data_IF_348111248862
#
_entry.id   IF_348111248862
#
_cell.length_a   1.000
_cell.length_b   1.000
_cell.length_c   1.000
_cell.angle_alpha   90.00
_cell.angle_beta   90.00
_cell.angle_gamma   90.00
#
_symmetry.space_group_name_H-M   'P 1'
#
loop_
_entity.id
_entity.type
_entity.pdbx_description
1 polymer ?
#
# COMPACT_ATOMS: atom_id res chain seq x y z
N UNK A 1 32.65 37.75 48.89
CA UNK A 1 33.16 37.03 47.66
C UNK A 1 32.81 35.36 47.98
N UNK A 2 31.87 35.25 47.07
CA UNK A 2 31.11 33.69 46.99
C UNK A 2 31.47 33.13 46.23
N UNK A 3 32.63 31.77 45.93
CA UNK A 3 33.37 31.08 45.06
C UNK A 3 32.36 29.91 44.29
N UNK A 4 31.54 30.31 43.70
CA UNK A 4 30.64 29.11 42.47
C UNK A 4 31.85 28.19 42.01
N UNK A 5 31.48 26.89 42.64
CA UNK A 5 32.42 25.66 42.20
C UNK A 5 31.32 24.47 40.91
N UNK A 6 32.07 24.63 39.69
CA UNK A 6 30.99 23.73 38.72
C UNK A 6 31.13 22.14 39.62
N UNK A 7 29.45 21.40 39.81
CA UNK A 7 29.85 20.06 40.03
C UNK A 7 29.72 19.54 38.69
N UNK A 8 31.27 18.37 38.38
CA UNK A 8 30.85 17.69 37.21
C UNK A 8 30.18 16.69 37.86
N UNK A 9 29.35 16.57 36.80
CA UNK A 9 28.32 15.20 36.67
C UNK A 9 29.73 14.01 36.13
N UNK A 10 29.52 13.35 37.05
CA UNK A 10 30.68 11.89 36.31
C UNK A 10 29.45 10.91 36.09
N UNK A 11 29.16 11.14 34.43
CA UNK A 11 28.54 9.78 33.96
C UNK A 11 29.72 8.73 33.46
N UNK A 12 29.09 8.13 34.49
CA UNK A 12 29.92 6.04 34.17
C UNK A 12 28.65 5.98 33.61
N UNK A 13 28.99 5.70 31.94
CA UNK A 13 27.58 5.05 30.85
C UNK A 13 27.88 3.55 31.39
N UNK A 14 27.58 2.92 32.23
CA UNK A 14 27.60 1.47 31.86
C UNK A 14 27.29 0.54 30.83
N UNK A 15 28.25 0.59 30.07
CA UNK A 15 28.12 -0.57 28.55
C UNK A 15 27.75 -2.06 29.33
N UNK A 16 26.18 -1.56 28.85
CA UNK A 16 25.75 -3.04 28.66
C UNK A 16 25.01 -3.22 27.12
N UNK A 17 26.30 -3.69 26.51
CA UNK A 17 26.57 -4.91 25.66
C UNK A 17 25.40 -5.96 25.83
N UNK A 18 24.13 -5.14 25.51
CA UNK A 18 22.40 -6.21 25.18
C UNK A 18 22.87 -5.71 23.71
N UNK A 19 23.11 -7.18 22.38
CA UNK A 19 22.86 -7.11 21.61
C UNK A 19 21.66 -7.41 21.19
N UNK A 20 20.48 -6.46 21.51
CA UNK A 20 19.00 -6.26 21.14
C UNK A 20 19.84 -6.07 19.40
N UNK A 21 19.82 -6.76 18.62
CA UNK A 21 19.13 -6.33 16.59
C UNK A 21 18.26 -4.99 16.77
N UNK A 22 18.93 -3.86 17.50
CA UNK A 22 18.04 -2.61 16.76
C UNK A 22 16.97 -2.45 15.68
N UNK A 23 16.01 -2.89 16.07
CA UNK A 23 15.01 -2.88 14.39
C UNK A 23 14.81 -1.57 14.11
N UNK A 24 15.68 -1.41 13.07
CA UNK A 24 15.96 -0.46 12.43
C UNK A 24 14.22 -0.11 12.02
N UNK A 25 13.59 0.93 13.00
CA UNK A 25 12.09 1.15 13.26
C UNK A 25 11.53 2.03 11.63
N UNK A 26 12.92 2.83 11.07
CA UNK A 26 12.87 3.52 9.55
C UNK A 26 13.11 2.08 9.18
N UNK A 27 13.52 1.53 8.49
CA UNK A 27 13.55 0.25 7.69
C UNK A 27 12.05 -0.20 7.67
N UNK A 28 11.70 -0.80 8.71
CA UNK A 28 10.55 -1.14 9.12
C UNK A 28 9.04 -0.43 8.49
N UNK A 29 9.58 1.16 8.85
CA UNK A 29 8.14 1.68 8.39
C UNK A 29 8.13 1.77 6.63
N UNK A 30 9.41 1.92 6.47
CA UNK A 30 9.40 2.15 5.17
C UNK A 30 9.03 0.98 3.59
N UNK A 31 9.54 0.26 4.59
CA UNK A 31 9.09 -1.69 4.20
C UNK A 31 7.76 -2.02 4.37
N UNK A 32 6.61 -1.15 5.24
CA UNK A 32 5.33 -1.33 4.98
C UNK A 32 4.75 -0.13 4.19
N UNK A 33 5.12 1.04 4.10
CA UNK A 33 4.95 2.11 3.67
C UNK A 33 5.24 2.45 2.13
N UNK A 34 5.94 1.93 2.11
CA UNK A 34 6.80 1.65 0.82
C UNK A 34 6.27 0.97 -0.80
N UNK A 35 6.25 1.83 -1.69
CA UNK A 35 5.63 0.79 -2.66
C UNK A 35 6.83 0.00 -3.37
N UNK A 36 5.89 -1.19 -3.31
CA UNK A 36 7.32 -2.84 -3.70
C UNK A 36 6.61 -3.22 -4.53
N UNK A 37 7.15 -4.20 -5.93
CA UNK A 37 6.78 -5.07 -6.39
C UNK A 37 6.18 -6.28 -5.76
N UNK A 38 6.19 -7.08 -4.99
CA UNK A 38 5.77 -7.51 -3.61
C UNK A 38 4.56 -7.18 -2.51
N UNK A 39 3.77 -8.20 -3.08
CA UNK A 39 2.99 -8.03 -1.55
C UNK A 39 3.45 -8.83 -0.35
N UNK A 40 4.46 -7.84 0.45
CA UNK A 40 4.43 -8.99 1.94
C UNK A 40 3.14 -9.20 2.87
N UNK A 41 2.60 -10.53 3.23
CA UNK A 41 1.80 -10.09 4.19
C UNK A 41 2.19 -10.16 5.06
N UNK A 42 2.66 -11.65 5.65
CA UNK A 42 3.14 -12.30 7.18
C UNK A 42 4.51 -13.09 7.25
N UNK A 43 5.11 -13.12 8.18
CA UNK A 43 6.13 -14.23 8.25
C UNK A 43 5.42 -15.08 9.39
N UNK A 44 5.93 -16.34 8.76
CA UNK A 44 5.29 -17.41 9.35
C UNK A 44 6.56 -18.28 9.28
N UNK A 45 7.09 -18.42 11.06
CA UNK A 45 8.17 -18.67 11.61
C UNK A 45 9.74 -18.04 10.87
N UNK A 46 10.39 -18.84 9.92
CA UNK A 46 11.64 -18.22 8.79
C UNK A 46 11.09 -17.88 7.80
N UNK A 47 9.71 -18.01 7.61
CA UNK A 47 9.17 -17.80 6.08
C UNK A 47 8.41 -16.50 5.81
N UNK A 48 8.92 -16.07 4.86
CA UNK A 48 8.15 -14.77 4.34
C UNK A 48 6.91 -15.34 3.64
N UNK A 49 5.86 -14.67 3.52
CA UNK A 49 4.62 -15.20 2.90
C UNK A 49 4.51 -14.11 2.09
N UNK A 50 5.14 -13.48 0.90
CA UNK A 50 4.60 -12.56 -0.06
C UNK A 50 3.86 -13.19 -1.34
N UNK A 51 2.88 -12.13 -1.96
CA UNK A 51 2.22 -12.16 -3.33
C UNK A 51 3.32 -11.75 -3.86
N UNK A 52 3.38 -12.30 -5.20
CA UNK A 52 4.90 -11.75 -6.14
C UNK A 52 3.51 -10.66 -6.92
N UNK A 53 4.03 -9.83 -7.58
CA UNK A 53 3.03 -9.18 -8.69
C UNK A 53 3.31 -9.00 -9.69
N UNK A 54 2.55 -9.20 -10.83
CA UNK A 54 3.24 -8.95 -12.19
C UNK A 54 4.02 -7.49 -12.13
N UNK A 55 5.15 -7.74 -13.57
CA UNK A 55 6.10 -6.65 -14.03
C UNK A 55 5.91 -6.63 -15.41
N UNK A 56 5.43 -5.53 -15.94
CA UNK A 56 5.31 -5.20 -17.34
C UNK A 56 6.24 -3.99 -17.35
N UNK A 57 7.36 -4.00 -18.06
CA UNK A 57 8.61 -3.59 -18.30
C UNK A 57 8.44 -3.11 -19.94
N UNK A 58 9.12 -2.26 -20.40
CA UNK A 58 9.41 -1.94 -21.73
C UNK A 58 10.31 -1.37 -21.99
N UNK A 59 11.68 -2.33 -22.07
CA UNK A 59 12.96 -2.11 -22.23
C UNK A 59 13.19 -0.94 -23.98
N UNK A 60 14.27 0.12 -23.83
CA UNK A 60 14.08 0.75 -25.22
C UNK A 60 14.59 0.20 -26.20
N UNK A 61 15.34 -1.37 -25.57
CA UNK A 61 16.34 -2.44 -26.83
C UNK A 61 15.66 -3.00 -27.11
N UNK A 62 15.33 -3.00 -26.15
CA UNK A 62 14.19 -5.33 -25.89
C UNK A 62 12.88 -5.13 -26.14
N UNK A 63 12.40 -3.99 -26.17
CA UNK A 63 10.64 -4.02 -26.53
C UNK A 63 10.32 -4.21 -25.04
N UNK A 64 8.50 -5.06 -24.70
CA UNK A 64 7.71 -5.58 -23.98
C UNK A 64 8.12 -6.73 -23.38
N UNK A 65 8.34 -6.80 -21.95
CA UNK A 65 8.66 -7.96 -21.10
C UNK A 65 7.89 -8.00 -19.83
N UNK A 66 7.37 -8.85 -19.96
CA UNK A 66 5.70 -9.59 -18.57
C UNK A 66 6.19 -10.64 -18.05
N UNK A 67 6.90 -10.06 -16.73
CA UNK A 67 7.25 -11.60 -15.82
C UNK A 67 6.44 -11.64 -14.23
N UNK A 68 6.56 -12.59 -13.53
CA UNK A 68 6.70 -12.22 -11.94
C UNK A 68 7.51 -11.50 -11.32
N UNK A 69 6.92 -10.88 -10.24
CA UNK A 69 8.05 -10.34 -9.63
C UNK A 69 9.71 -11.31 -9.17
N UNK A 70 8.86 -12.65 -8.31
CA UNK A 70 9.57 -13.15 -7.94
C UNK A 70 10.79 -13.65 -8.81
N UNK A 71 11.05 -13.50 -10.09
CA UNK A 71 12.25 -13.86 -11.00
C UNK A 71 12.97 -12.82 -10.54
N UNK A 72 12.59 -11.25 -9.75
CA UNK A 72 13.68 -10.47 -9.98
C UNK A 72 13.75 -10.24 -8.32
N UNK A 73 13.11 -10.84 -7.09
CA UNK A 73 13.17 -10.75 -5.64
C UNK A 73 14.49 -11.24 -5.45
N UNK A 74 15.22 -10.36 -4.25
CA UNK A 74 16.58 -10.63 -3.52
C UNK A 74 17.59 -10.67 -4.23
N UNK A 75 17.71 -9.71 -5.39
CA UNK A 75 18.91 -9.61 -6.04
C UNK A 75 19.09 -10.54 -7.47
N UNK A 76 18.38 -11.36 -7.65
CA UNK A 76 18.09 -12.28 -8.70
C UNK A 76 17.57 -11.10 -10.02
N UNK A 77 18.30 -11.34 -11.06
CA UNK A 77 18.35 -10.77 -12.79
C UNK A 77 17.45 -11.65 -13.17
N UNK A 78 16.64 -11.06 -14.16
CA UNK A 78 15.70 -11.80 -15.37
C UNK A 78 15.67 -11.07 -16.12
N UNK A 79 15.96 -11.37 -17.67
CA UNK A 79 16.19 -10.82 -18.66
C UNK A 79 16.88 -9.83 -19.10
N UNK A 80 17.62 -9.84 -17.99
CA UNK A 80 18.57 -7.81 -18.22
C UNK A 80 17.85 -7.13 -16.59
N UNK A 81 16.78 -7.22 -16.39
CA UNK A 81 15.84 -6.66 -15.46
C UNK A 81 16.19 -6.88 -14.45
N UNK A 82 16.52 -6.25 -12.99
CA UNK A 82 16.72 -6.63 -11.52
C UNK A 82 15.85 -5.49 -10.83
N UNK A 83 15.87 -5.16 -9.72
CA UNK A 83 15.36 -4.40 -8.76
C UNK A 83 17.07 -4.00 -8.32
N UNK A 84 17.16 -2.29 -8.39
CA UNK A 84 17.87 -1.58 -7.66
C UNK A 84 18.08 -1.45 -6.13
N UNK A 85 18.81 -1.82 -5.25
CA UNK A 85 19.27 -1.47 -3.88
C UNK A 85 18.82 0.33 -3.70
N UNK A 86 19.39 0.80 -4.60
CA UNK A 86 19.42 2.62 -4.11
C UNK A 86 17.71 3.10 -4.35
N UNK A 87 17.26 2.70 -5.61
CA UNK A 87 15.47 3.11 -6.04
C UNK A 87 14.35 1.99 -5.56
N UNK A 88 14.98 0.70 -5.00
CA UNK A 88 13.91 -0.42 -5.30
C UNK A 88 13.07 -0.16 -6.24
N UNK A 89 13.44 0.16 -7.53
CA UNK A 89 12.82 -0.15 -8.60
C UNK A 89 13.60 -0.71 -10.25
N UNK A 90 12.86 -1.44 -10.90
CA UNK A 90 13.37 -1.95 -12.03
C UNK A 90 13.98 -1.18 -12.42
N UNK A 91 15.15 -1.41 -12.90
CA UNK A 91 16.20 -1.22 -14.02
C UNK A 91 17.08 -2.09 -15.11
N UNK A 92 17.34 -1.64 -16.04
CA UNK A 92 18.49 -2.28 -16.84
C UNK A 92 19.38 -1.82 -16.79
N UNK A 93 20.27 -2.69 -17.26
CA UNK A 93 21.98 -1.83 -17.50
C UNK A 93 22.06 -1.70 -19.12
N UNK A 94 22.26 -1.16 -19.29
CA UNK A 94 22.74 0.13 -21.02
C UNK A 94 24.17 -0.73 -21.38
N UNK A 95 24.19 -0.72 -22.53
CA UNK A 95 25.61 -0.80 -23.52
C UNK A 95 26.81 -0.50 -22.83
N UNK A 96 26.62 0.89 -21.96
CA UNK A 96 27.79 1.51 -21.33
C UNK A 96 27.90 1.07 -19.65
N UNK A 97 26.85 -0.02 -19.20
CA UNK A 97 26.82 -0.38 -17.97
C UNK A 97 26.22 0.38 -16.76
N UNK A 98 25.22 1.46 -17.68
CA UNK A 98 24.88 2.27 -16.29
C UNK A 98 23.07 1.89 -16.09
N UNK A 99 22.94 1.74 -15.04
CA UNK A 99 21.46 1.89 -14.42
C UNK A 99 20.43 2.51 -15.47
N UNK A 100 19.55 1.94 -16.02
CA UNK A 100 18.74 3.10 -16.84
C UNK A 100 17.53 2.41 -16.16
N UNK A 101 16.37 2.88 -16.41
CA UNK A 101 15.32 2.47 -15.71
C UNK A 101 14.15 2.54 -16.62
N UNK A 102 13.68 1.37 -17.53
CA UNK A 102 12.57 1.39 -18.48
C UNK A 102 11.47 1.81 -18.21
N UNK A 103 10.83 2.06 -19.19
CA UNK A 103 9.52 2.96 -19.14
C UNK A 103 8.56 1.28 -18.25
N UNK A 104 8.25 1.93 -16.81
CA UNK A 104 7.37 0.60 -16.20
C UNK A 104 5.93 0.90 -15.96
N UNK A 105 5.19 -0.15 -16.30
CA UNK A 105 3.80 -0.63 -16.38
C UNK A 105 3.11 -1.18 -15.17
N UNK A 106 4.45 -2.14 -14.39
CA UNK A 106 3.54 -3.23 -13.67
C UNK A 106 2.53 -2.66 -11.97
N UNK A 107 2.12 -3.86 -11.90
CA UNK A 107 1.22 -3.44 -10.69
C UNK A 107 2.18 -3.80 -9.66
N UNK A 108 2.18 -2.93 -9.36
CA UNK A 108 2.93 -2.66 -7.52
C UNK A 108 1.88 -2.89 -6.61
N UNK A 109 2.61 -3.05 -5.43
CA UNK A 109 1.95 -3.28 -3.64
C UNK A 109 0.31 -2.47 -3.64
N UNK A 110 1.09 -1.11 -3.94
CA UNK A 110 0.01 0.41 -3.92
C UNK A 110 -1.17 0.01 -4.66
N UNK A 111 -0.58 -0.20 -5.86
CA UNK A 111 -2.16 -0.37 -7.03
C UNK A 111 -2.62 -1.28 -7.01
N UNK A 112 -1.93 -2.39 -6.55
CA UNK A 112 -2.56 -3.99 -6.60
C UNK A 112 -3.82 -3.48 -5.30
N UNK A 113 -3.01 -3.00 -4.08
CA UNK A 113 -4.05 -2.70 -2.98
C UNK A 113 -5.00 -1.53 -3.26
N UNK A 114 -5.08 -0.46 -4.07
CA UNK A 114 -5.82 0.24 -4.69
C UNK A 114 -7.36 -0.42 -5.43
N UNK A 115 -6.87 -1.32 -6.34
CA UNK A 115 -7.81 -2.36 -7.31
C UNK A 115 -8.41 -3.30 -6.06
N UNK A 116 -8.04 -3.98 -5.58
CA UNK A 116 -8.47 -4.63 -4.34
C UNK A 116 -9.35 -3.77 -3.59
N UNK A 117 -9.30 -2.64 -3.31
CA UNK A 117 -10.50 -2.01 -2.65
C UNK A 117 -11.30 -0.93 -3.03
N UNK A 118 -10.86 -0.56 -4.48
CA UNK A 118 -12.04 -0.02 -5.11
C UNK A 118 -13.22 -1.28 -5.82
N UNK A 119 -12.18 -2.53 -5.72
CA UNK A 119 -13.04 -3.56 -6.54
C UNK A 119 -13.99 -4.06 -5.26
N UNK A 120 -13.80 -3.94 -3.88
CA UNK A 120 -14.49 -4.09 -2.46
C UNK A 120 -15.69 -3.23 -2.48
N UNK A 121 -15.19 -1.87 -2.63
CA UNK A 121 -16.17 -0.94 -2.43
C UNK A 121 -17.46 -1.12 -3.61
N UNK A 122 -16.89 -1.02 -5.06
CA UNK A 122 -18.20 -1.50 -6.39
C UNK A 122 -18.93 -2.67 -5.60
N UNK A 123 -18.60 -3.60 -5.67
CA UNK A 123 -19.38 -5.04 -4.90
C UNK A 123 -20.14 -4.58 -4.11
N UNK A 124 -19.71 -4.19 -2.79
CA UNK A 124 -20.29 -3.69 -1.46
C UNK A 124 -21.59 -2.48 -1.86
N UNK A 125 -21.32 -1.46 -2.83
CA UNK A 125 -22.93 -0.77 -3.53
C UNK A 125 -23.21 -1.63 -4.32
N UNK A 126 -22.78 -2.75 -5.15
CA UNK A 126 -23.75 -3.67 -6.11
C UNK A 126 -24.91 -4.32 -5.21
N UNK A 127 -24.08 -5.01 -4.13
CA UNK A 127 -24.65 -6.06 -3.36
C UNK A 127 -26.04 -4.93 -2.61
N UNK A 128 -25.61 -3.74 -1.95
CA UNK A 128 -26.89 -3.19 -1.51
C UNK A 128 -28.05 -2.05 -2.29
N UNK A 129 -27.21 -2.15 -3.27
CA UNK A 129 -28.41 -1.87 -4.67
C UNK A 129 -29.42 -2.71 -4.96
N UNK A 130 -28.76 -3.70 -5.05
CA UNK A 130 -29.50 -5.42 -5.51
C UNK A 130 -30.25 -5.69 -4.66
N UNK A 131 -29.88 -5.35 -3.41
CA UNK A 131 -31.17 -5.50 -1.77
C UNK A 131 -31.95 -4.54 -1.82
N UNK A 132 -32.07 -3.50 -2.39
CA UNK A 132 -32.65 -2.41 -2.38
C UNK A 132 -33.82 -2.23 -4.00
N UNK A 133 -33.67 -3.11 -5.01
CA UNK A 133 -34.10 -3.68 -6.12
C UNK A 133 -35.10 -4.79 -5.62
N UNK A 134 -35.28 -5.60 -4.83
CA UNK A 134 -35.97 -6.76 -4.75
C UNK A 134 -36.72 -6.67 -3.29
N UNK A 135 -36.77 -5.59 -2.24
CA UNK A 135 -37.39 -5.40 -1.23
C UNK A 135 -37.63 -3.93 -1.28
N UNK A 136 -39.12 -4.20 -0.93
CA UNK A 136 -39.93 -2.80 -0.80
C UNK A 136 -39.51 -2.12 0.94
N UNK A 137 -38.41 -1.40 0.49
CA UNK A 137 -37.59 -0.20 1.45
C UNK A 137 -38.87 0.53 2.21
N UNK A 138 -39.54 0.51 1.70
CA UNK A 138 -40.92 1.56 2.19
C UNK A 138 -41.30 0.86 3.84
N UNK A 139 -41.44 -0.70 3.64
CA UNK A 139 -42.12 -2.19 4.68
C UNK A 139 -41.25 -2.99 5.31
N UNK A 140 -40.12 -2.71 4.06
CA UNK A 140 -38.99 -3.73 5.23
C UNK A 140 -38.18 -3.02 5.44
N UNK A 141 -37.34 -3.24 6.78
CA UNK A 141 -36.26 -3.05 7.40
C UNK A 141 -34.68 -4.06 6.36
N UNK A 142 -33.95 -3.38 6.12
CA UNK A 142 -32.53 -3.37 5.46
C UNK A 142 -32.09 -4.93 6.74
N UNK A 143 -31.51 -5.64 5.56
CA UNK A 143 -30.92 -6.91 6.77
C UNK A 143 -29.54 -6.92 5.74
N UNK A 144 -28.78 -7.82 6.39
CA UNK A 144 -27.08 -8.18 6.40
C UNK A 144 -26.66 -6.76 5.71
N UNK A 145 -25.93 -7.21 4.83
CA UNK A 145 -24.95 -5.97 4.24
C UNK A 145 -25.93 -5.14 3.83
N UNK A 146 -27.29 -4.69 3.34
CA UNK A 146 -27.35 -3.78 3.31
C UNK A 146 -27.87 -2.86 5.01
N UNK A 147 -28.25 -3.19 5.72
CA UNK A 147 -28.73 -2.74 6.92
C UNK A 147 -26.80 -2.18 7.17
N UNK A 148 -25.80 -2.52 7.15
CA UNK A 148 -24.16 -2.32 7.39
C UNK A 148 -24.18 -1.02 6.52
N UNK A 149 -24.61 -0.83 5.38
CA UNK A 149 -24.54 0.19 4.11
C UNK A 149 -24.94 1.36 4.34
N UNK A 150 -26.28 0.98 4.80
CA UNK A 150 -27.30 1.72 4.80
C UNK A 150 -27.02 3.87 5.76
N UNK A 151 -26.19 3.12 6.94
CA UNK A 151 -25.92 4.57 7.24
C UNK A 151 -24.81 5.07 7.18
N UNK A 152 -23.89 4.34 6.49
CA UNK A 152 -22.77 5.41 6.20
C UNK A 152 -23.71 5.88 5.01
N UNK A 153 -24.35 5.21 3.90
CA UNK A 153 -24.70 5.90 2.92
C UNK A 153 -25.75 7.71 2.96
N UNK A 154 -26.62 7.05 3.80
CA UNK A 154 -27.05 8.32 4.53
C UNK A 154 -26.58 9.38 4.69
N UNK A 155 -25.75 8.96 5.87
CA UNK A 155 -24.14 9.91 6.06
C UNK A 155 -23.92 10.60 5.20
N UNK A 156 -23.34 10.03 4.07
CA UNK A 156 -22.70 10.58 3.09
C UNK A 156 -23.69 11.45 2.14
N UNK A 157 -24.60 10.85 2.24
CA UNK A 157 -26.28 11.61 1.40
C UNK A 157 -26.34 12.55 2.04
N UNK A 158 -26.93 12.86 3.19
CA UNK A 158 -27.44 13.70 4.34
C UNK A 158 -26.19 14.91 4.74
N UNK A 159 -25.08 13.98 5.01
CA UNK A 159 -24.27 15.21 5.75
C UNK A 159 -23.38 15.70 5.22
N UNK A 160 -22.93 15.27 3.89
CA UNK A 160 -21.89 15.62 2.67
C UNK A 160 -22.76 16.30 1.36
N UNK A 161 -23.52 15.69 0.95
CA UNK A 161 -23.88 15.77 -0.12
C UNK A 161 -25.22 17.03 -0.53
N UNK A 162 -25.81 16.50 0.96
CA UNK A 162 -27.01 17.84 0.92
C UNK A 162 -26.06 19.24 1.87
N UNK A 163 -25.70 19.30 1.80
CA UNK A 163 -24.47 20.22 2.89
C UNK A 163 -23.62 21.00 1.99
N UNK A 164 -23.06 19.92 1.07
CA UNK A 164 -22.13 20.81 -0.60
C UNK A 164 -23.02 20.87 -1.57
N UNK A 165 -24.13 20.69 -1.62
CA UNK A 165 -24.67 20.67 -2.71
C UNK A 165 -25.85 21.36 -2.87
N UNK A 166 -26.13 21.41 -1.72
CA UNK A 166 -27.88 22.21 -1.69
C UNK A 166 -29.08 21.09 -1.82
N UNK A 167 -30.31 21.70 -1.89
CA UNK A 167 -31.57 21.19 -1.95
C UNK A 167 -31.90 20.06 -3.54
N UNK A 168 -30.68 20.31 -4.37
CA UNK A 168 -30.54 20.05 -5.85
C UNK A 168 -29.82 17.96 -5.56
N UNK A 169 -29.03 17.90 -4.41
CA UNK A 169 -28.25 17.05 -3.73
C UNK A 169 -29.00 15.91 -4.48
N UNK A 170 -30.11 15.46 -4.97
CA UNK A 170 -30.91 14.46 -5.02
C UNK A 170 -30.64 13.87 -6.50
N UNK A 171 -30.31 14.76 -7.29
CA UNK A 171 -29.90 14.58 -8.86
C UNK A 171 -28.80 13.65 -9.07
N UNK A 172 -28.07 13.91 -8.10
CA UNK A 172 -26.70 13.41 -7.93
C UNK A 172 -26.36 12.55 -6.79
N UNK A 173 -27.04 12.16 -5.98
CA UNK A 173 -27.23 11.19 -5.01
C UNK A 173 -27.76 9.86 -5.91
N UNK A 174 -26.70 8.59 -5.12
CA UNK A 174 -27.04 7.29 -6.21
C UNK A 174 -28.22 6.73 -5.71
#
# INVERSE_FOLDING_TARGET
VSVWTPVRADESVADSTATESELNVQEVIFGHTGDSYEWHLTNIGDKAISIPLPVIVRSRTSGWHVFSSAKVEHGAQYEGFYISEESGKIVEKNAAGEEVRPFDLSITKNVFAMMISSALLVFLILATARWYRRHDALNEAPTGLAALMEPIIMMIDTGVAKDAIGEDYTKFSP
#
